data_IF_462818137901
#
_entry.id   IF_462818137901
#
_cell.length_a   1.000
_cell.length_b   1.000
_cell.length_c   1.000
_cell.angle_alpha   90.00
_cell.angle_beta   90.00
_cell.angle_gamma   90.00
#
_symmetry.space_group_name_H-M   'P 1'
#
loop_
_entity.id
_entity.type
_entity.pdbx_description
1 polymer ?
#
# COMPACT_ATOMS: atom_id res chain seq x y z
N UNK A 1 -20.28 23.17 -18.74
CA UNK A 1 -19.05 22.71 -18.55
C UNK A 1 -18.80 22.62 -16.56
N UNK A 2 -18.95 23.75 -15.72
CA UNK A 2 -18.97 23.60 -14.28
C UNK A 2 -19.31 22.23 -13.59
N UNK A 3 -21.15 21.70 -14.29
CA UNK A 3 -21.60 20.50 -12.96
C UNK A 3 -20.91 19.11 -13.78
N UNK A 4 -19.99 19.38 -14.70
CA UNK A 4 -19.31 17.76 -15.08
C UNK A 4 -17.77 17.67 -14.02
N UNK A 5 -17.39 18.54 -13.82
CA UNK A 5 -16.35 18.95 -13.19
C UNK A 5 -16.52 18.52 -11.52
N UNK A 6 -17.73 18.90 -11.19
CA UNK A 6 -17.96 18.62 -9.57
C UNK A 6 -18.40 17.03 -10.03
N UNK A 7 -19.13 16.41 -10.77
CA UNK A 7 -19.56 15.38 -10.76
C UNK A 7 -18.15 14.28 -10.98
N UNK A 8 -17.07 14.59 -11.68
CA UNK A 8 -16.13 13.84 -11.92
C UNK A 8 -15.43 13.84 -10.46
N UNK A 9 -15.41 14.98 -9.65
CA UNK A 9 -14.47 15.37 -8.41
C UNK A 9 -15.46 14.32 -7.28
N UNK A 10 -17.06 14.25 -7.56
CA UNK A 10 -17.59 13.89 -6.47
C UNK A 10 -17.00 11.60 -6.76
N UNK A 11 -17.15 11.33 -8.06
CA UNK A 11 -16.84 10.17 -7.91
C UNK A 11 -15.47 9.67 -7.76
N UNK A 12 -14.49 10.68 -7.74
CA UNK A 12 -12.97 10.69 -7.22
C UNK A 12 -13.08 10.60 -5.70
N UNK A 13 -13.91 11.41 -5.25
CA UNK A 13 -14.04 11.40 -3.43
C UNK A 13 -14.53 9.74 -2.86
N UNK A 14 -15.87 9.38 -3.42
CA UNK A 14 -16.65 8.46 -3.42
C UNK A 14 -14.85 7.10 -3.62
N UNK A 15 -14.78 7.30 -4.50
CA UNK A 15 -13.43 6.11 -5.03
C UNK A 15 -12.29 5.78 -4.29
N UNK A 16 -12.17 6.97 -3.67
CA UNK A 16 -11.04 7.30 -2.27
C UNK A 16 -11.98 6.83 -1.25
N UNK A 17 -12.70 6.82 -0.15
CA UNK A 17 -13.49 6.22 0.52
C UNK A 17 -13.26 4.65 0.15
N UNK A 18 -13.72 4.35 -1.29
CA UNK A 18 -13.99 2.63 -1.23
C UNK A 18 -12.25 2.34 -1.05
N UNK A 19 -11.49 2.74 -1.41
CA UNK A 19 -10.25 2.39 -1.11
C UNK A 19 -9.50 2.87 -0.07
N UNK A 20 -9.71 3.50 0.58
CA UNK A 20 -9.31 3.84 2.17
C UNK A 20 -10.11 2.71 3.08
N UNK A 21 -11.01 2.27 2.64
CA UNK A 21 -11.57 1.29 3.50
C UNK A 21 -11.09 -0.50 2.84
N UNK A 22 -10.83 -0.48 1.57
CA UNK A 22 -10.39 -1.42 1.08
C UNK A 22 -8.91 -2.05 1.86
N UNK A 23 -8.08 -0.65 1.63
CA UNK A 23 -6.77 -0.89 2.65
C UNK A 23 -6.63 -0.32 4.02
N UNK A 24 -7.76 -0.34 4.64
CA UNK A 24 -7.84 -0.52 6.43
C UNK A 24 -8.27 -1.94 6.35
N UNK A 25 -9.54 -1.99 6.00
CA UNK A 25 -9.81 -3.65 5.97
C UNK A 25 -8.69 -4.36 6.12
N UNK A 26 -8.03 -4.72 5.26
CA UNK A 26 -6.64 -5.72 4.84
C UNK A 26 -5.85 -5.39 5.96
N UNK A 27 -5.04 -4.11 6.02
CA UNK A 27 -4.30 -4.08 6.79
C UNK A 27 -4.18 -4.35 8.36
N UNK A 28 -5.77 -4.14 8.73
CA UNK A 28 -5.91 -4.18 9.74
C UNK A 28 -5.98 -6.10 10.03
N UNK A 29 -7.11 -6.33 9.22
CA UNK A 29 -7.36 -7.95 9.89
C UNK A 29 -5.78 -8.66 9.40
N UNK A 30 -4.53 -8.23 8.66
CA UNK A 30 -3.33 -8.55 8.62
C UNK A 30 -2.47 -8.44 9.70
N UNK A 31 -2.10 -7.13 9.16
CA UNK A 31 -0.85 -6.82 10.64
C UNK A 31 -1.34 -6.89 12.69
N UNK A 32 -2.81 -6.41 12.59
CA UNK A 32 -3.32 -6.36 14.02
C UNK A 32 -4.82 -7.29 14.07
N UNK A 33 -4.60 -8.40 13.27
CA UNK A 33 -5.35 -9.70 13.30
C UNK A 33 -7.00 -9.17 14.03
N UNK A 34 -7.20 -8.38 13.94
CA UNK A 34 -8.78 -7.90 13.85
C UNK A 34 -8.56 -7.10 15.26
N UNK A 35 -7.47 -6.84 15.69
CA UNK A 35 -7.69 -5.75 17.11
C UNK A 35 -8.41 -4.78 17.14
N UNK A 36 -9.52 -4.57 18.24
CA UNK A 36 -10.34 -4.05 18.35
C UNK A 36 -10.13 -2.21 19.10
N UNK A 37 -9.88 -1.13 17.79
CA UNK A 37 -9.44 -0.26 18.18
C UNK A 37 -10.87 0.53 18.04
N UNK A 38 -10.55 1.27 19.08
CA UNK A 38 -11.71 2.69 19.26
C UNK A 38 -12.21 3.18 18.02
N UNK A 39 -13.45 3.93 17.56
CA UNK A 39 -13.62 4.59 16.45
C UNK A 39 -12.88 6.19 15.72
N UNK A 40 -12.22 6.35 16.97
CA UNK A 40 -11.03 7.66 16.96
C UNK A 40 -9.62 6.76 16.41
N UNK A 41 -9.39 6.01 16.67
CA UNK A 41 -8.21 5.81 16.20
C UNK A 41 -8.46 4.93 14.97
N UNK A 42 -9.13 4.17 14.33
CA UNK A 42 -9.74 3.84 12.96
C UNK A 42 -10.13 5.18 12.35
N UNK A 43 -10.67 6.51 12.60
CA UNK A 43 -11.00 7.38 12.20
C UNK A 43 -9.25 8.09 11.44
N UNK A 44 -8.36 8.06 12.97
CA UNK A 44 -7.15 9.22 12.31
C UNK A 44 -6.49 7.94 11.53
N UNK A 45 -6.20 6.88 11.80
CA UNK A 45 -5.60 5.77 10.53
C UNK A 45 -6.46 5.73 9.01
N UNK A 46 -7.90 5.92 9.00
CA UNK A 46 -8.27 6.01 7.43
C UNK A 46 -7.88 7.61 7.36
N UNK A 47 -8.11 8.05 7.95
CA UNK A 47 -7.44 9.64 7.51
C UNK A 47 -5.98 10.01 7.02
N UNK A 48 -4.91 8.76 7.62
CA UNK A 48 -3.89 8.63 6.34
C UNK A 48 -3.76 8.07 5.66
N UNK A 49 -4.57 6.83 4.91
CA UNK A 49 -4.50 6.23 4.18
C UNK A 49 -5.45 6.76 3.24
N UNK A 50 -6.21 8.02 3.40
CA UNK A 50 -7.18 8.38 2.58
C UNK A 50 -5.59 10.05 1.84
N UNK A 51 -5.53 10.51 2.37
CA UNK A 51 -4.24 11.25 2.48
C UNK A 51 -3.47 10.79 1.41
N UNK A 52 -2.63 9.76 1.12
CA UNK A 52 -2.21 8.71 0.44
C UNK A 52 -2.90 8.86 -1.00
N UNK A 53 -3.85 8.19 -1.26
CA UNK A 53 -4.88 8.54 -2.43
C UNK A 53 -5.40 10.10 -3.03
N UNK A 54 -5.37 10.92 -1.86
CA UNK A 54 -5.73 12.59 -2.21
C UNK A 54 -4.49 13.17 -2.68
N UNK A 55 -3.31 12.70 -2.58
CA UNK A 55 -2.04 13.07 -3.66
C UNK A 55 -1.99 12.36 -5.19
N UNK A 56 -2.96 11.46 -5.17
CA UNK A 56 -2.65 11.76 -6.50
C UNK A 56 -3.26 12.39 -7.79
N UNK A 57 -2.56 13.49 -7.89
CA UNK A 57 -3.25 14.27 -9.08
C UNK A 57 -4.44 13.65 -9.98
N UNK A 58 -5.52 14.84 -10.22
CA UNK A 58 -6.81 14.60 -10.26
C UNK A 58 -6.76 13.82 -11.59
N UNK A 59 -5.97 14.33 -12.85
CA UNK A 59 -5.81 14.09 -13.84
C UNK A 59 -5.40 12.35 -14.49
N UNK A 60 -4.38 11.98 -13.72
CA UNK A 60 -3.99 10.52 -13.38
C UNK A 60 -4.57 9.76 -12.49
N UNK A 61 -6.08 10.25 -11.37
CA UNK A 61 -6.26 9.50 -10.60
C UNK A 61 -7.13 7.88 -11.06
N UNK A 62 -7.59 7.70 -11.71
CA UNK A 62 -8.40 6.66 -12.39
C UNK A 62 -7.36 5.51 -12.58
N UNK A 63 -6.08 6.05 -13.26
CA UNK A 63 -5.18 5.49 -13.42
C UNK A 63 -3.85 4.72 -12.59
N UNK A 64 -3.35 5.31 -11.87
CA UNK A 64 -2.81 5.41 -10.60
C UNK A 64 -2.89 4.99 -9.38
N UNK A 65 -4.51 5.29 -8.55
CA UNK A 65 -4.84 4.57 -7.90
C UNK A 65 -5.09 2.89 -7.96
N UNK A 66 -5.25 2.18 -8.36
CA UNK A 66 -5.15 0.93 -8.55
C UNK A 66 -3.97 0.28 -7.96
N UNK A 67 -2.96 1.02 -8.92
CA UNK A 67 -1.43 0.26 -8.75
C UNK A 67 -0.88 0.85 -7.13
N UNK A 68 -1.26 2.22 -6.56
CA UNK A 68 -0.76 2.98 -5.18
C UNK A 68 -2.06 1.49 -4.00
N UNK A 69 -2.87 1.27 -4.29
CA UNK A 69 -3.46 0.70 -3.63
C UNK A 69 -2.74 -0.72 -3.82
N UNK A 70 -2.27 -0.98 -4.68
CA UNK A 70 -1.25 -2.28 -4.71
C UNK A 70 0.20 -2.34 -3.99
N UNK A 71 0.34 -0.85 -4.15
CA UNK A 71 1.98 -0.76 -3.12
C UNK A 71 1.64 -0.91 -2.03
N UNK A 72 0.12 -0.25 -0.85
CA UNK A 72 -0.06 -0.55 -0.36
C UNK A 72 -0.06 -1.66 0.47
N UNK A 73 -0.38 -2.48 -0.21
CA UNK A 73 -0.59 -4.15 -0.38
C UNK A 73 0.31 -4.70 -0.37
N UNK A 74 1.37 -4.59 -0.41
CA UNK A 74 2.80 -5.02 -0.73
C UNK A 74 3.54 -4.84 0.51
N UNK A 75 3.60 -3.66 1.06
CA UNK A 75 3.81 -2.81 1.94
C UNK A 75 3.34 -3.58 3.49
N UNK A 76 1.75 -3.97 3.60
CA UNK A 76 1.90 -4.65 4.65
C UNK A 76 2.17 -6.03 4.46
N UNK A 77 2.06 -6.85 3.47
CA UNK A 77 2.84 -8.14 2.98
C UNK A 77 4.36 -8.18 3.77
N UNK A 78 5.12 -7.05 3.59
CA UNK A 78 6.27 -7.23 4.00
C UNK A 78 6.88 -6.90 5.40
N UNK A 79 5.79 -6.27 6.19
CA UNK A 79 5.53 -5.80 7.35
C UNK A 79 5.29 -7.16 7.85
N UNK A 80 4.17 -7.59 7.62
CA UNK A 80 4.28 -9.38 8.16
C UNK A 80 5.72 -10.31 8.20
N UNK A 81 6.43 -10.08 7.28
CA UNK A 81 7.33 -10.83 6.91
C UNK A 81 8.30 -10.57 7.72
N UNK A 82 8.59 -9.00 7.96
CA UNK A 82 9.53 -8.13 9.09
C UNK A 82 9.53 -8.90 10.48
N UNK A 83 7.98 -8.77 10.41
CA UNK A 83 7.60 -8.89 11.86
C UNK A 83 7.66 -10.74 12.81
N UNK A 84 7.21 -11.56 11.78
CA UNK A 84 7.27 -13.16 12.01
C UNK A 84 8.51 -13.51 11.95
N UNK A 85 9.64 -12.85 11.30
CA UNK A 85 11.05 -13.42 11.73
C UNK A 85 11.77 -12.94 12.51
N UNK A 86 11.39 -12.45 13.88
CA UNK A 86 12.36 -12.52 14.88
C UNK A 86 11.21 -12.32 16.28
N UNK A 87 11.18 -13.03 17.19
CA UNK A 87 10.40 -12.83 18.60
C UNK A 87 10.66 -11.53 18.85
N UNK A 88 9.83 -10.74 19.43
CA UNK A 88 9.92 -9.15 20.44
C UNK A 88 9.35 -8.32 19.39
N UNK A 89 9.28 -8.35 17.94
CA UNK A 89 8.93 -7.40 16.92
C UNK A 89 7.39 -7.25 17.07
N UNK A 90 6.90 -5.69 16.95
CA UNK A 90 5.36 -5.57 16.56
C UNK A 90 5.22 -4.36 15.62
N UNK A 91 3.89 -4.66 15.47
CA UNK A 91 3.53 -3.38 14.39
C UNK A 91 3.27 -2.22 15.21
N UNK A 92 3.52 -0.98 14.84
CA UNK A 92 2.81 0.12 15.40
C UNK A 92 1.82 0.34 15.88
N UNK A 93 1.10 1.08 16.02
CA UNK A 93 -0.11 1.66 15.99
C UNK A 93 -0.57 2.42 14.92
N UNK A 94 -1.58 1.57 14.06
CA UNK A 94 -2.10 1.84 13.34
C UNK A 94 -2.10 3.65 12.42
N UNK A 95 -2.46 4.53 13.18
CA UNK A 95 -2.77 5.74 12.87
C UNK A 95 -1.03 6.57 12.87
N UNK A 96 0.03 5.78 13.16
CA UNK A 96 1.74 5.90 13.58
C UNK A 96 1.82 5.69 12.36
N UNK A 97 1.67 3.83 11.99
CA UNK A 97 2.09 2.84 11.01
C UNK A 97 2.15 3.50 9.45
N UNK A 98 0.63 4.20 9.10
CA UNK A 98 0.50 4.53 8.02
C UNK A 98 0.85 6.57 7.58
N UNK A 99 1.47 7.06 9.00
CA UNK A 99 1.57 8.07 8.72
C UNK A 99 2.55 8.30 8.18
N UNK A 100 3.12 9.17 6.58
CA UNK A 100 4.12 9.25 5.63
C UNK A 100 5.33 9.79 6.56
N UNK A 101 5.43 10.67 7.63
CA UNK A 101 6.34 11.57 8.11
C UNK A 101 6.87 10.43 9.64
N UNK A 102 6.49 9.23 9.56
CA UNK A 102 6.56 8.57 10.62
C UNK A 102 8.21 7.92 10.56
N UNK A 103 9.43 8.80 10.71
CA UNK A 103 10.59 8.27 10.53
C UNK A 103 10.98 6.94 10.76
N UNK A 104 10.39 6.46 12.27
CA UNK A 104 10.55 4.90 12.70
C UNK A 104 9.57 3.46 12.35
N UNK A 105 8.66 4.48 11.20
CA UNK A 105 7.68 3.38 10.43
C UNK A 105 8.52 2.73 9.49
N UNK A 106 8.42 3.49 8.44
CA UNK A 106 8.69 2.66 6.90
C UNK A 106 10.53 2.40 7.10
N UNK A 107 11.09 3.45 8.17
CA UNK A 107 12.55 3.28 8.23
C UNK A 107 13.50 1.69 8.79
N UNK A 108 12.30 1.00 9.39
CA UNK A 108 13.02 -0.70 9.66
C UNK A 108 12.57 -1.70 8.29
N UNK A 109 11.60 -1.25 7.59
CA UNK A 109 11.14 -2.05 6.15
C UNK A 109 11.31 -1.55 4.60
N UNK A 110 11.98 -0.49 4.60
CA UNK A 110 12.75 0.40 3.38
C UNK A 110 13.99 -0.82 2.42
N UNK A 111 14.40 -1.17 3.55
CA UNK A 111 16.11 -1.65 2.99
C UNK A 111 15.05 -3.18 2.28
N UNK A 112 14.34 -3.43 3.30
CA UNK A 112 13.50 -5.17 2.56
C UNK A 112 12.53 -4.97 1.60
N UNK A 113 12.12 -3.60 0.99
CA UNK A 113 11.19 -3.29 0.21
C UNK A 113 12.39 -3.40 -1.23
N UNK A 114 13.49 -2.48 -0.75
CA UNK A 114 14.76 -2.40 -1.93
C UNK A 114 15.41 -3.36 -2.51
N UNK A 115 15.44 -4.54 -1.60
CA UNK A 115 15.79 -5.55 -1.98
C UNK A 115 14.69 -7.06 -2.70
N UNK A 116 13.42 -6.80 -2.46
CA UNK A 116 12.72 -7.73 -2.51
C UNK A 116 12.29 -7.04 -4.22
N UNK A 117 12.43 -5.58 -4.61
CA UNK A 117 12.37 -4.88 -5.83
C UNK A 117 13.78 -5.82 -6.85
N UNK A 118 14.96 -5.31 -6.18
CA UNK A 118 15.75 -5.90 -6.76
C UNK A 118 15.76 -7.59 -7.07
N UNK A 119 15.62 -8.43 -6.07
CA UNK A 119 15.34 -9.71 -6.02
C UNK A 119 14.24 -10.04 -7.39
N UNK A 120 13.04 -9.43 -7.29
CA UNK A 120 12.21 -9.79 -8.32
C UNK A 120 12.69 -9.13 -9.73
N UNK A 121 13.75 -7.81 -10.01
CA UNK A 121 14.22 -7.41 -11.03
C UNK A 121 15.17 -8.35 -11.23
N UNK A 122 15.72 -9.34 -10.43
CA UNK A 122 16.76 -10.35 -10.53
C UNK A 122 15.97 -11.75 -11.35
N UNK A 123 15.19 -11.97 -11.19
CA UNK A 123 14.19 -13.21 -11.09
C UNK A 123 13.35 -12.70 -12.59
N UNK A 124 13.06 -11.62 -13.01
CA UNK A 124 13.06 -10.86 -14.33
C UNK A 124 13.80 -10.80 -15.71
N UNK A 125 15.18 -10.78 -15.18
CA UNK A 125 16.19 -10.44 -15.47
C UNK A 125 16.94 -12.02 -15.96
N UNK A 126 16.72 -12.51 -14.84
CA UNK A 126 16.50 -14.29 -15.01
C UNK A 126 15.64 -15.03 -16.25
N UNK A 127 14.48 -14.69 -15.84
CA UNK A 127 13.01 -15.14 -16.67
C UNK A 127 12.45 -14.12 -17.61
N UNK A 128 12.59 -13.77 -18.91
CA UNK A 128 11.90 -13.17 -19.75
C UNK A 128 11.01 -13.78 -20.69
N UNK A 129 9.60 -13.12 -21.49
CA UNK A 129 8.86 -13.36 -22.18
C UNK A 129 9.62 -13.43 -23.58
N UNK A 130 9.55 -14.60 -24.43
CA UNK A 130 9.81 -13.86 -25.66
C UNK A 130 8.94 -15.00 -26.65
N UNK A 131 8.04 -14.33 -27.71
CA UNK A 131 6.97 -14.60 -27.92
C UNK A 131 5.76 -15.73 -27.35
N UNK A 132 5.61 -15.01 -26.74
CA UNK A 132 4.79 -15.50 -25.48
C UNK A 132 5.32 -16.87 -24.51
N UNK A 133 6.04 -17.02 -24.90
CA UNK A 133 6.44 -18.46 -24.00
C UNK A 133 7.90 -17.70 -22.73
N UNK A 134 7.52 -18.08 -21.68
CA UNK A 134 8.80 -17.77 -20.71
C UNK A 134 10.17 -18.52 -20.95
N UNK A 135 11.25 -18.10 -21.28
CA UNK A 135 12.11 -18.24 -21.09
C UNK A 135 13.38 -17.63 -20.43
N UNK A 136 14.39 -18.61 -20.07
CA UNK A 136 15.47 -17.81 -18.67
C UNK A 136 16.44 -17.82 -19.71
N UNK A 137 17.82 -16.70 -18.92
CA UNK A 137 18.90 -16.45 -19.19
C UNK A 137 19.61 -17.56 -18.57
N UNK A 138 19.27 -18.24 -18.73
CA UNK A 138 20.81 -19.74 -18.33
C UNK A 138 21.66 -18.97 -19.03
N UNK A 139 22.87 -18.97 -17.62
CA UNK A 139 24.51 -18.56 -18.08
C UNK A 139 24.94 -19.74 -18.55
#
# INVERSE_FOLDING_TARGET
MDNMKTTIEKIRQNKIDELTAMAWNYAHTTLWKGYPFSEQEVKDAKKQIRKYFEAIPFEIFFIEAPDKLMELTIRVLITVDYIQRKPGRYVTHPAAWFNPNNKFGFAGTKRWYDNLVQEVAYESMRFYYENGKLKSNAA
#
